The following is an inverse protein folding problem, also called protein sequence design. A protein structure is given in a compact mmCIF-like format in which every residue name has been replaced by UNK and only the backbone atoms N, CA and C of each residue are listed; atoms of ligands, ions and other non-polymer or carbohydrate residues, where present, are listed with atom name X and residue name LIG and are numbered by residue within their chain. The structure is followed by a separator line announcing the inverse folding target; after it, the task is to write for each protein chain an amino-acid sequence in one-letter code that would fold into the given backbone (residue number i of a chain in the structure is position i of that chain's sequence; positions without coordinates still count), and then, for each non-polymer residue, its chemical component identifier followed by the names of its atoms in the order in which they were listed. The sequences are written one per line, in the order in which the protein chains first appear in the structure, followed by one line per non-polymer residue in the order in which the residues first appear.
data_IF_650538112033
#
_entry.id   IF_650538112033
#
_cell.length_a   1.000
_cell.length_b   1.000
_cell.length_c   1.000
_cell.angle_alpha   90.00
_cell.angle_beta   90.00
_cell.angle_gamma   90.00
#
_symmetry.space_group_name_H-M   'P 1'
#
loop_
_entity.id
_entity.type
_entity.pdbx_description
1 polymer ?
#
# COMPACT_ATOMS: atom_id res chain seq x y z
N UNK A 1 13.40 -2.32 3.74
CA UNK A 1 12.98 -0.30 3.26
C UNK A 1 11.74 -0.30 4.10
N UNK A 2 12.10 1.08 4.52
CA UNK A 2 10.08 2.02 4.79
C UNK A 2 9.39 2.38 3.53
N UNK A 3 8.72 2.16 3.34
CA UNK A 3 7.51 2.09 2.37
C UNK A 3 6.22 2.76 2.98
N UNK A 4 5.54 4.26 2.95
CA UNK A 4 4.48 4.76 3.28
C UNK A 4 3.68 4.52 1.75
N UNK A 5 2.36 4.12 2.16
CA UNK A 5 1.76 3.37 1.35
C UNK A 5 0.82 5.21 1.50
N UNK A 6 0.12 5.83 0.21
CA UNK A 6 -0.96 6.37 -0.54
C UNK A 6 -2.68 5.89 -0.30
N UNK A 7 -3.15 6.42 0.17
CA UNK A 7 -4.30 5.39 0.49
C UNK A 7 -4.95 4.90 0.10
N UNK A 8 -4.62 5.34 -1.72
CA UNK A 8 -5.55 4.84 -2.34
C UNK A 8 -4.60 2.86 -3.03
N UNK A 9 -3.45 3.30 -2.96
CA UNK A 9 -2.26 2.29 -2.80
C UNK A 9 -2.58 1.17 -1.96
N UNK A 10 -3.05 1.60 -0.66
CA UNK A 10 -3.46 0.76 0.40
C UNK A 10 -5.39 -0.12 -0.23
N UNK A 11 -5.60 0.41 -0.54
CA UNK A 11 -7.18 0.03 -1.08
C UNK A 11 -6.99 -0.85 -1.80
N UNK A 12 -5.88 -0.27 -3.04
CA UNK A 12 -5.80 -1.28 -4.46
C UNK A 12 -5.47 -2.72 -4.28
N UNK A 13 -4.24 -2.43 -2.88
CA UNK A 13 -3.82 -3.73 -2.86
C UNK A 13 -4.28 -4.89 -2.04
N UNK A 14 -5.33 -4.67 -1.28
CA UNK A 14 -5.73 -5.11 -0.54
C UNK A 14 -7.50 -5.65 -1.75
N UNK A 15 -8.16 -4.85 -2.21
CA UNK A 15 -9.27 -5.08 -3.12
C UNK A 15 -9.41 -5.48 -4.93
N UNK A 16 -8.14 -4.26 -5.19
CA UNK A 16 -7.24 -4.45 -6.90
C UNK A 16 -6.50 -4.54 -7.04
N UNK A 17 -5.25 -5.32 -6.39
CA UNK A 17 -3.77 -5.70 -6.82
C UNK A 17 -3.34 -5.37 -8.12
N UNK A 18 -4.51 -5.71 -9.38
CA UNK A 18 -4.34 -6.17 -10.41
C UNK A 18 -4.22 -4.56 -10.99
N UNK A 19 -4.74 -3.43 -10.23
CA UNK A 19 -4.19 -1.94 -10.62
C UNK A 19 -3.29 -1.55 -10.13
N UNK A 20 -2.14 -2.28 -9.03
CA UNK A 20 -1.29 -1.62 -8.77
C UNK A 20 0.09 -2.39 -10.20
N UNK A 21 1.20 -1.36 -9.81
CA UNK A 21 1.79 -1.57 -11.29
C UNK A 21 3.27 -3.01 -10.46
N UNK A 22 3.72 -3.49 -11.09
CA UNK A 22 3.79 -5.20 -10.83
C UNK A 22 5.39 -4.61 -9.51
N UNK A 23 6.12 -3.66 -10.23
CA UNK A 23 7.00 -2.97 -9.06
C UNK A 23 6.60 -2.44 -7.84
N UNK A 24 5.41 -2.19 -7.44
CA UNK A 24 4.75 -2.17 -6.09
C UNK A 24 4.54 -2.84 -6.22
N UNK A 25 3.55 -4.37 -6.48
CA UNK A 25 3.20 -5.24 -6.27
C UNK A 25 4.59 -6.34 -5.28
N UNK A 26 5.16 -6.38 -5.88
CA UNK A 26 6.58 -6.98 -5.47
C UNK A 26 7.49 -6.11 -4.27
N UNK A 27 7.02 -5.09 -4.16
CA UNK A 27 7.63 -4.26 -3.26
C UNK A 27 6.62 -4.30 -2.06
N UNK A 28 5.58 -4.46 -1.71
CA UNK A 28 4.43 -4.75 -1.15
C UNK A 28 3.86 -6.06 -0.58
N UNK A 29 4.58 -7.15 -1.18
CA UNK A 29 4.59 -8.25 -0.79
C UNK A 29 6.15 -9.08 -0.41
N UNK A 30 7.54 -8.32 -0.27
CA UNK A 30 8.25 -8.38 0.32
C UNK A 30 8.38 -7.84 1.57
N UNK A 31 8.70 -8.91 2.30
CA UNK A 31 8.64 -8.65 3.69
C UNK A 31 9.57 -8.26 4.77
N UNK A 32 10.60 -8.40 4.09
CA UNK A 32 12.12 -7.61 4.50
C UNK A 32 11.44 -5.67 4.02
N UNK A 33 10.53 -5.21 3.45
CA UNK A 33 9.69 -4.08 3.69
C UNK A 33 9.24 -3.87 4.53
N UNK A 34 8.95 -2.52 5.26
CA UNK A 34 8.29 -2.15 6.68
C UNK A 34 7.23 -0.97 5.88
N UNK A 35 6.17 -1.58 6.30
CA UNK A 35 4.43 -1.24 5.40
C UNK A 35 4.12 -0.04 6.35
N UNK A 36 4.17 1.44 6.24
CA UNK A 36 3.75 2.29 6.99
C UNK A 36 2.84 3.06 6.46
N UNK A 37 1.14 3.08 7.01
CA UNK A 37 0.22 3.99 7.02
C UNK A 37 0.19 5.25 7.85
N UNK A 38 -0.57 5.98 7.03
CA UNK A 38 -0.77 6.85 7.93
C UNK A 38 -2.03 7.67 8.63
N UNK A 39 -2.09 7.69 9.92
CA UNK A 39 -3.56 7.75 10.44
C UNK A 39 -4.48 8.43 9.84
N UNK A 40 -4.31 9.78 8.69
CA UNK A 40 -4.35 10.30 7.71
C UNK A 40 -5.39 9.37 6.44
N UNK A 41 -4.46 8.46 6.27
CA UNK A 41 -4.82 7.92 5.20
C UNK A 41 -6.14 7.25 5.62
N UNK A 42 -6.78 6.25 6.88
CA UNK A 42 -7.46 5.99 7.34
C UNK A 42 -8.67 6.47 7.55
N UNK A 43 -8.77 8.12 7.54
CA UNK A 43 -9.57 8.90 7.96
C UNK A 43 -10.24 9.30 6.51
N UNK A 44 -9.50 8.87 5.35
CA UNK A 44 -9.76 9.62 3.93
C UNK A 44 -10.91 7.85 3.55
N UNK A 45 -10.70 7.46 3.74
CA UNK A 45 -12.09 5.97 3.47
C UNK A 45 -12.73 5.72 4.34
N UNK A 46 -13.12 7.28 5.00
CA UNK A 46 -14.71 7.13 5.49
C UNK A 46 -15.88 7.98 4.94
#
# INVERSE_FOLDING_TARGET
MKLLLDTHTFIWWDSAPHKLSSKILTLCQDQTNEMILSVASVWEMQ
#
